data_IF_317858877186
#
_entry.id   IF_317858877186
#
_cell.length_a   1.000
_cell.length_b   1.000
_cell.length_c   1.000
_cell.angle_alpha   90.00
_cell.angle_beta   90.00
_cell.angle_gamma   90.00
#
_symmetry.space_group_name_H-M   'P 1'
#
loop_
_entity.id
_entity.type
_entity.pdbx_description
1 polymer ?
#
# COMPACT_ATOMS: atom_id res chain seq x y z
N UNK A 1 11.18 13.75 -4.56
CA UNK A 1 12.57 13.02 -3.91
C UNK A 1 13.04 12.61 -4.99
N UNK A 2 14.14 11.75 -4.98
CA UNK A 2 15.00 11.26 -6.02
C UNK A 2 15.08 10.00 -5.94
N UNK A 3 14.57 9.21 -6.82
CA UNK A 3 14.60 7.64 -7.04
C UNK A 3 16.08 6.91 -6.24
N UNK A 4 17.44 7.39 -6.44
CA UNK A 4 18.40 6.98 -5.49
C UNK A 4 17.75 7.11 -3.98
N UNK A 5 17.07 7.97 -3.63
CA UNK A 5 16.91 8.32 -2.18
C UNK A 5 15.66 7.43 -1.66
N UNK A 6 14.95 6.72 -2.50
CA UNK A 6 13.72 5.58 -2.35
C UNK A 6 14.19 4.60 -2.66
N UNK A 7 15.33 4.14 -3.20
CA UNK A 7 16.31 2.94 -2.80
C UNK A 7 16.95 2.19 -1.85
N UNK A 8 17.55 3.72 -1.17
CA UNK A 8 17.91 3.42 0.37
C UNK A 8 17.00 3.20 1.21
N UNK A 9 15.63 4.05 1.26
CA UNK A 9 15.11 3.79 2.21
C UNK A 9 14.32 1.96 1.49
N UNK A 10 14.24 1.55 0.44
CA UNK A 10 13.74 0.26 0.10
C UNK A 10 14.75 -0.70 0.37
N UNK A 11 16.08 -0.38 0.24
CA UNK A 11 16.66 -1.46 0.76
C UNK A 11 17.48 -1.77 2.51
N UNK A 12 16.80 -0.67 2.79
CA UNK A 12 16.91 -0.14 4.27
C UNK A 12 15.40 -1.28 5.07
N UNK A 13 14.11 -0.65 4.47
CA UNK A 13 13.46 -1.75 4.77
C UNK A 13 13.43 -3.14 4.77
N UNK A 14 13.89 -3.42 3.93
CA UNK A 14 14.34 -5.05 3.38
C UNK A 14 15.35 -5.51 4.26
N UNK A 15 16.50 -4.78 4.52
CA UNK A 15 17.12 -5.50 5.70
C UNK A 15 16.96 -5.66 6.89
N UNK A 16 15.68 -4.63 7.29
CA UNK A 16 14.54 -4.72 8.62
C UNK A 16 13.51 -5.60 8.32
N UNK A 17 13.67 -6.31 7.45
CA UNK A 17 12.26 -7.24 6.97
C UNK A 17 11.54 -7.05 7.21
N UNK A 18 11.31 -5.20 6.84
CA UNK A 18 9.49 -4.50 6.32
C UNK A 18 9.33 -4.57 5.22
N UNK A 19 8.05 -4.59 5.06
CA UNK A 19 7.79 -4.82 3.63
C UNK A 19 7.27 -3.04 3.77
N UNK A 20 7.84 -2.50 2.51
CA UNK A 20 7.59 -1.09 2.54
C UNK A 20 7.06 -0.83 0.75
N UNK A 21 6.02 -0.42 0.74
CA UNK A 21 5.19 -0.25 -0.91
C UNK A 21 5.62 1.05 -1.16
N UNK A 22 5.67 1.58 -2.39
CA UNK A 22 6.68 2.16 -3.05
C UNK A 22 5.45 2.75 -4.10
N UNK A 23 5.87 3.54 -5.14
CA UNK A 23 5.00 4.03 -6.55
C UNK A 23 6.59 4.91 -7.04
N UNK A 24 6.22 4.78 -8.47
CA UNK A 24 7.13 5.07 -9.21
C UNK A 24 5.90 5.77 -10.53
N UNK A 25 5.91 7.50 -11.11
CA UNK A 25 5.00 7.38 -12.04
C UNK A 25 6.45 8.08 -13.22
N UNK A 26 6.16 7.55 -14.55
CA UNK A 26 6.83 7.90 -15.64
C UNK A 26 6.17 9.20 -16.30
N UNK A 27 7.52 10.00 -17.13
CA UNK A 27 7.43 10.95 -17.48
C UNK A 27 6.23 10.60 -18.71
N UNK A 28 5.37 11.22 -19.57
CA UNK A 28 4.16 11.20 -20.28
C UNK A 28 5.46 10.24 -21.60
N UNK A 29 6.64 11.18 -22.26
CA UNK A 29 7.53 10.70 -23.32
C UNK A 29 7.96 9.47 -23.12
N UNK A 30 8.24 9.12 -21.86
CA UNK A 30 8.70 7.24 -21.63
C UNK A 30 7.79 7.00 -22.62
N UNK A 31 6.54 6.69 -23.35
CA UNK A 31 5.75 6.26 -23.97
C UNK A 31 5.58 6.62 -25.39
N UNK A 32 5.10 5.61 -26.42
CA UNK A 32 4.42 6.04 -27.76
C UNK A 32 3.02 6.44 -27.80
N UNK A 33 2.41 6.39 -26.77
CA UNK A 33 1.20 6.57 -26.85
C UNK A 33 0.85 7.41 -25.43
N UNK A 34 -0.15 8.63 -25.93
CA UNK A 34 -0.58 9.20 -24.28
C UNK A 34 -1.58 8.24 -23.70
N UNK A 35 -0.51 8.11 -22.11
CA UNK A 35 -1.49 7.80 -20.94
C UNK A 35 -1.02 8.63 -20.07
N UNK A 36 -2.57 8.27 -19.02
CA UNK A 36 -2.89 9.56 -17.97
C UNK A 36 -1.51 9.07 -16.87
N UNK A 37 -1.91 9.69 -15.80
CA UNK A 37 -1.03 9.46 -14.50
C UNK A 37 -1.50 8.23 -13.92
N UNK A 38 -2.43 7.72 -14.03
CA UNK A 38 -2.81 6.37 -13.48
C UNK A 38 -1.91 5.03 -14.14
N UNK A 39 -2.16 5.33 -15.58
CA UNK A 39 -1.36 4.28 -16.23
C UNK A 39 -0.06 4.34 -16.70
N UNK A 40 0.77 5.24 -16.40
CA UNK A 40 2.32 5.16 -16.34
C UNK A 40 3.08 5.67 -14.57
N UNK A 41 1.82 4.72 -13.75
CA UNK A 41 2.65 4.45 -12.42
C UNK A 41 2.14 3.37 -12.37
N UNK A 42 3.51 3.05 -11.54
CA UNK A 42 3.59 1.65 -11.03
C UNK A 42 3.98 1.76 -9.53
N UNK A 43 3.09 0.23 -8.80
CA UNK A 43 3.13 0.47 -7.45
C UNK A 43 3.97 -0.92 -7.39
N UNK A 44 4.90 -0.85 -6.19
CA UNK A 44 6.22 -1.52 -5.99
C UNK A 44 6.33 -2.28 -4.63
N UNK A 45 7.10 -3.05 -4.25
CA UNK A 45 7.55 -3.07 -3.00
C UNK A 45 9.05 -3.25 -2.50
N UNK A 46 9.66 -3.26 -1.11
CA UNK A 46 10.85 -3.26 -0.65
C UNK A 46 11.51 -4.95 -0.66
N UNK A 47 10.20 -5.80 -0.94
CA UNK A 47 10.16 -7.22 -0.84
C UNK A 47 10.48 -7.81 -2.58
N UNK A 48 10.93 -6.74 -3.81
CA UNK A 48 11.80 -7.31 -4.48
C UNK A 48 13.46 -7.58 -4.50
N UNK A 49 13.71 -8.46 -5.20
CA UNK A 49 15.38 -8.83 -5.00
C UNK A 49 16.11 -7.53 -5.30
N UNK A 50 15.92 -6.52 -6.24
CA UNK A 50 16.75 -5.16 -6.16
C UNK A 50 16.90 -4.47 -4.88
N UNK A 51 16.22 -4.77 -3.63
CA UNK A 51 16.59 -3.97 -2.85
C UNK A 51 16.52 -5.31 -1.70
N UNK A 52 17.30 -6.03 -1.39
CA UNK A 52 17.47 -7.16 -0.72
C UNK A 52 18.59 -7.62 -1.01
N UNK A 53 19.48 -8.25 0.21
CA UNK A 53 20.77 -8.47 0.28
C UNK A 53 21.71 -8.58 -0.69
N UNK A 54 22.91 -8.19 -1.34
CA UNK A 54 23.76 -8.47 -1.75
C UNK A 54 24.06 -9.92 -2.32
N UNK A 55 23.80 -11.00 -1.39
CA UNK A 55 24.03 -12.13 -1.41
C UNK A 55 23.09 -13.22 -2.12
N UNK A 56 22.02 -12.14 -2.18
CA UNK A 56 20.77 -12.86 -3.14
C UNK A 56 21.22 -12.80 -4.66
N UNK A 57 20.81 -14.27 -5.47
CA UNK A 57 20.92 -13.94 -6.49
C UNK A 57 19.89 -13.54 -7.60
N UNK A 58 20.25 -12.79 -8.98
CA UNK A 58 19.56 -12.13 -9.23
C UNK A 58 19.17 -10.76 -8.98
N UNK A 59 18.67 -9.73 -10.23
CA UNK A 59 17.99 -8.21 -9.56
C UNK A 59 16.73 -7.99 -10.40
N UNK A 60 15.55 -7.72 -9.91
CA UNK A 60 14.08 -7.29 -10.73
C UNK A 60 13.43 -6.24 -9.78
N UNK A 61 12.87 -5.74 -10.19
CA UNK A 61 11.84 -4.81 -9.71
C UNK A 61 10.15 -5.23 -10.48
N UNK A 62 9.64 -5.99 -10.25
CA UNK A 62 8.29 -6.54 -10.64
C UNK A 62 7.47 -5.19 -9.49
N UNK A 63 6.56 -4.23 -10.28
CA UNK A 63 5.49 -3.73 -10.08
C UNK A 63 4.14 -3.56 -10.96
N UNK A 64 3.06 -3.54 -10.40
CA UNK A 64 2.03 -3.78 -11.54
C UNK A 64 1.65 -2.16 -11.35
N UNK A 65 1.05 -1.59 -12.33
CA UNK A 65 0.49 -0.49 -12.94
C UNK A 65 -0.67 0.20 -12.30
N UNK A 66 -0.76 1.43 -11.88
CA UNK A 66 -1.85 1.77 -10.89
C UNK A 66 -3.37 1.87 -10.97
N UNK A 67 -3.60 1.67 -12.65
CA UNK A 67 -5.19 1.84 -13.04
C UNK A 67 -5.53 -0.40 -13.44
N UNK A 68 -4.36 -1.19 -12.91
CA UNK A 68 -5.26 -2.20 -12.54
C UNK A 68 -4.95 -3.07 -13.68
N UNK A 69 -4.05 -2.61 -14.72
CA UNK A 69 -4.49 -2.88 -16.09
C UNK A 69 -2.83 -4.30 -16.74
N UNK A 70 -2.05 -3.48 -16.08
CA UNK A 70 -0.68 -4.04 -16.10
C UNK A 70 0.08 -4.21 -14.98
N UNK A 71 -0.05 -5.62 -14.99
CA UNK A 71 0.70 -6.33 -13.60
C UNK A 71 2.14 -7.98 -13.51
N UNK A 72 2.91 -7.51 -12.75
CA UNK A 72 3.83 -8.01 -12.63
C UNK A 72 4.72 -7.78 -13.81
N UNK A 73 5.10 -6.01 -14.04
CA UNK A 73 6.18 -5.89 -14.76
C UNK A 73 7.30 -5.77 -14.13
N UNK A 74 8.13 -6.14 -15.29
CA UNK A 74 9.88 -6.47 -14.73
C UNK A 74 10.50 -5.00 -15.30
N UNK A 75 9.78 -3.79 -13.70
CA UNK A 75 10.43 -2.32 -14.43
C UNK A 75 11.76 -1.98 -14.53
N UNK A 76 12.93 -3.21 -13.62
CA UNK A 76 13.98 -2.64 -14.22
C UNK A 76 14.70 -2.89 -15.25
N UNK A 77 13.90 -3.46 -16.35
CA UNK A 77 14.34 -3.50 -17.62
C UNK A 77 14.04 -2.43 -18.33
N UNK A 78 13.30 -1.48 -17.90
CA UNK A 78 12.52 -0.34 -18.89
C UNK A 78 13.27 1.06 -17.91
N UNK A 79 13.19 1.20 -16.80
CA UNK A 79 14.04 2.56 -15.88
C UNK A 79 15.02 2.55 -16.72
N UNK A 80 15.13 3.88 -16.82
CA UNK A 80 16.19 4.65 -17.23
C UNK A 80 17.58 4.62 -16.06
N UNK A 81 16.82 4.79 -14.90
CA UNK A 81 17.63 4.95 -13.92
C UNK A 81 18.15 3.54 -13.47
N UNK A 82 17.47 2.42 -14.11
CA UNK A 82 18.14 0.90 -13.84
C UNK A 82 18.96 0.20 -14.72
N UNK A 83 18.02 -0.50 -15.85
CA UNK A 83 19.12 -1.41 -17.05
C UNK A 83 18.49 -0.85 -18.23
N UNK A 84 17.35 -0.21 -18.47
CA UNK A 84 16.58 0.73 -19.69
C UNK A 84 17.50 1.38 -20.10
N UNK A 85 18.88 1.75 -19.46
CA UNK A 85 19.72 2.56 -20.32
C UNK A 85 19.24 4.27 -20.98
N UNK A 86 19.83 4.34 -21.64
CA UNK A 86 19.71 6.10 -22.68
C UNK A 86 18.04 6.16 -22.53
N UNK A 87 17.40 5.22 -23.53
CA UNK A 87 16.44 5.85 -23.50
C UNK A 87 15.20 4.51 -23.35
N UNK A 88 15.60 4.23 -21.56
CA UNK A 88 14.25 3.67 -20.65
C UNK A 88 13.59 4.96 -20.39
N UNK A 89 12.36 4.27 -19.71
CA UNK A 89 11.62 5.50 -19.31
C UNK A 89 11.98 6.47 -17.72
N UNK A 90 11.11 7.12 -17.90
CA UNK A 90 12.23 8.56 -17.31
C UNK A 90 11.59 8.45 -16.13
N UNK A 91 11.98 8.72 -14.93
CA UNK A 91 10.69 8.75 -13.84
C UNK A 91 10.58 10.16 -13.44
N UNK A 92 9.30 10.62 -13.72
CA UNK A 92 8.63 12.31 -13.16
C UNK A 92 8.40 12.35 -11.61
N UNK A 93 8.14 11.01 -10.82
CA UNK A 93 8.17 11.35 -9.50
C UNK A 93 8.07 10.16 -8.72
N UNK A 94 8.61 9.77 -7.69
CA UNK A 94 8.75 8.16 -7.06
C UNK A 94 8.48 8.76 -5.48
N UNK A 95 8.13 7.15 -4.97
CA UNK A 95 8.15 7.90 -3.57
C UNK A 95 7.32 6.41 -2.30
N UNK A 96 6.65 6.70 -1.39
CA UNK A 96 6.62 5.45 -0.62
C UNK A 96 5.04 5.67 -0.11
N UNK A 97 4.39 4.53 0.13
CA UNK A 97 3.14 4.30 0.58
C UNK A 97 2.84 4.51 1.72
N UNK A 98 2.00 5.50 2.44
CA UNK A 98 1.96 5.23 4.20
C UNK A 98 0.55 4.73 3.99
N UNK A 99 -0.32 4.63 5.22
CA UNK A 99 -1.87 3.75 5.41
C UNK A 99 -2.25 4.77 6.67
N UNK A 100 -3.58 5.54 6.37
CA UNK A 100 -4.09 5.65 7.49
C UNK A 100 -5.10 4.96 7.60
N UNK A 101 -5.76 4.98 8.52
CA UNK A 101 -6.56 3.99 9.41
C UNK A 101 -7.64 5.02 10.06
N UNK A 102 -8.70 5.05 9.47
CA UNK A 102 -9.88 5.57 9.47
C UNK A 102 -11.16 4.65 10.19
N UNK A 103 -11.54 4.97 11.37
CA UNK A 103 -13.11 4.65 11.34
C UNK A 103 -14.20 5.59 10.89
N UNK A 104 -15.25 5.15 11.01
CA UNK A 104 -16.60 5.24 10.97
C UNK A 104 -17.72 5.46 12.22
N UNK A 105 -18.45 5.48 12.60
CA UNK A 105 -20.07 5.85 13.23
C UNK A 105 -20.55 6.51 13.52
N UNK A 106 -21.65 6.73 13.14
CA UNK A 106 -23.31 7.27 13.09
C UNK A 106 -22.77 8.43 11.71
N UNK A 107 -22.37 8.67 10.67
CA UNK A 107 -21.47 9.25 9.64
C UNK A 107 -20.36 10.17 10.10
N UNK A 108 -19.78 10.06 11.29
CA UNK A 108 -18.80 10.82 11.79
C UNK A 108 -17.34 10.09 11.63
N UNK A 109 -16.76 10.63 10.95
CA UNK A 109 -15.23 9.66 10.42
C UNK A 109 -14.10 10.76 11.59
N UNK A 110 -13.52 9.76 11.88
CA UNK A 110 -12.00 10.07 12.92
C UNK A 110 -11.10 8.98 11.94
N UNK A 111 -9.72 9.92 12.40
CA UNK A 111 -8.28 9.43 12.12
C UNK A 111 -7.99 8.70 13.40
N UNK A 112 -8.28 6.96 13.51
CA UNK A 112 -7.38 5.96 14.28
C UNK A 112 -5.94 6.30 14.30
N UNK A 113 -5.15 6.56 13.07
CA UNK A 113 -3.49 6.52 13.25
C UNK A 113 -3.16 6.45 11.88
N UNK A 114 -1.95 6.43 11.38
CA UNK A 114 -0.67 6.45 10.50
C UNK A 114 0.22 5.49 10.33
N UNK A 115 0.55 4.67 9.43
CA UNK A 115 1.38 3.60 9.86
C UNK A 115 2.46 3.41 8.50
N UNK A 116 3.55 2.98 8.64
CA UNK A 116 4.32 3.25 7.30
C UNK A 116 3.95 2.34 6.18
N UNK A 117 3.51 0.90 7.65
CA UNK A 117 3.60 -0.49 6.15
C UNK A 117 1.68 -0.71 6.70
N UNK A 118 1.21 -1.52 5.12
CA UNK A 118 -0.11 -2.33 5.16
C UNK A 118 -0.12 -3.14 6.30
N UNK A 119 0.73 -3.72 6.65
CA UNK A 119 0.67 -4.77 7.94
C UNK A 119 0.81 -4.15 9.50
N UNK A 120 1.04 -3.32 9.38
CA UNK A 120 0.95 -2.04 10.88
C UNK A 120 -0.20 -1.81 10.81
N UNK A 121 -0.66 -1.04 9.65
CA UNK A 121 -2.56 -0.55 9.54
C UNK A 121 -3.25 -1.83 10.23
N UNK A 122 -3.15 -2.74 9.02
CA UNK A 122 -4.44 -4.13 9.17
C UNK A 122 -3.98 -4.79 10.40
N UNK A 123 -3.00 -4.79 11.10
CA UNK A 123 -2.62 -5.12 12.28
C UNK A 123 -3.09 -3.96 13.86
N UNK A 124 -2.99 -3.02 13.69
CA UNK A 124 -4.26 -1.82 14.46
C UNK A 124 -6.00 -1.79 13.87
N UNK A 125 -5.71 -1.95 13.09
CA UNK A 125 -7.55 -2.33 12.51
C UNK A 125 -8.12 -3.63 13.20
N UNK A 126 -7.04 -4.35 13.01
CA UNK A 126 -7.81 -5.55 13.88
C UNK A 126 -7.59 -5.67 15.59
N UNK A 127 -6.52 -5.42 15.78
CA UNK A 127 -6.53 -4.98 17.51
C UNK A 127 -8.04 -3.60 18.18
N UNK A 128 -8.58 -2.72 16.92
CA UNK A 128 -9.35 -1.69 17.24
C UNK A 128 -10.91 -2.53 16.89
N UNK A 129 -11.11 -3.55 15.98
CA UNK A 129 -12.03 -4.38 15.75
C UNK A 129 -12.17 -5.42 16.83
N UNK A 130 -11.01 -6.12 17.30
CA UNK A 130 -11.38 -7.06 18.37
C UNK A 130 -11.87 -6.29 19.99
N UNK A 131 -11.23 -4.57 20.44
CA UNK A 131 -11.78 -4.13 21.39
C UNK A 131 -13.37 -3.32 21.31
N UNK A 132 -13.33 -3.02 19.97
CA UNK A 132 -15.04 -2.73 19.63
C UNK A 132 -16.40 -4.07 19.65
N UNK A 133 -15.51 -5.86 19.46
CA UNK A 133 -16.76 -6.46 19.84
C UNK A 133 -16.32 -7.42 20.96
N UNK A 134 -15.73 -6.40 21.66
CA UNK A 134 -15.24 -7.05 23.27
C UNK A 134 -15.01 -8.53 23.45
N UNK A 135 -13.50 -8.85 22.59
CA UNK A 135 -12.80 -10.43 22.34
C UNK A 135 -11.33 -10.07 22.22
N UNK A 136 -11.05 -11.10 22.34
CA UNK A 136 -9.18 -11.05 22.21
C UNK A 136 -9.30 -10.89 20.89
N UNK A 137 -7.63 -10.85 19.68
CA UNK A 137 -7.40 -10.34 18.51
C UNK A 137 -7.49 -11.76 17.98
N UNK A 138 -7.12 -12.76 18.74
CA UNK A 138 -6.99 -14.42 18.61
C UNK A 138 -8.49 -15.15 18.44
N UNK A 139 -9.76 -14.89 19.25
CA UNK A 139 -11.37 -15.18 19.16
C UNK A 139 -11.42 -14.31 17.76
N UNK A 140 -10.91 -13.09 17.43
CA UNK A 140 -11.71 -12.42 16.56
C UNK A 140 -10.93 -13.24 15.08
N UNK A 141 -9.76 -13.80 15.17
CA UNK A 141 -9.19 -14.40 14.27
C UNK A 141 -10.05 -16.15 14.13
N UNK A 142 -10.33 -17.01 15.02
CA UNK A 142 -10.78 -18.14 14.84
C UNK A 142 -12.18 -17.71 14.15
N UNK A 143 -12.78 -16.94 14.99
CA UNK A 143 -14.38 -16.71 14.46
C UNK A 143 -14.48 -15.88 13.01
N UNK A 144 -13.87 -15.32 12.58
CA UNK A 144 -13.69 -14.90 10.92
C UNK A 144 -13.84 -16.14 9.66
N UNK A 145 -12.32 -17.41 10.55
CA UNK A 145 -11.54 -18.26 9.65
C UNK A 145 -12.78 -19.46 9.87
N UNK A 146 -13.73 -19.58 10.89
CA UNK A 146 -14.34 -20.88 11.12
C UNK A 146 -16.05 -20.34 10.33
N UNK A 147 -16.33 -19.25 10.45
CA UNK A 147 -17.47 -18.31 9.86
C UNK A 147 -17.63 -17.96 9.02
N UNK A 148 -18.43 -17.78 7.75
CA UNK A 148 -18.22 -16.83 6.44
C UNK A 148 -19.02 -15.65 7.23
N UNK A 149 -18.26 -14.92 6.69
CA UNK A 149 -18.73 -12.85 7.47
C UNK A 149 -20.47 -12.67 6.92
N UNK A 150 -21.28 -13.54 7.75
CA UNK A 150 -22.74 -13.43 7.87
C UNK A 150 -22.87 -12.96 8.95
N UNK A 151 -23.37 -11.33 9.17
CA UNK A 151 -24.76 -11.13 9.86
C UNK A 151 -23.97 -9.97 10.81
N UNK A 152 -23.13 -10.15 11.63
CA UNK A 152 -22.87 -9.68 12.82
C UNK A 152 -21.26 -8.68 12.52
N UNK A 153 -20.32 -9.03 11.56
CA UNK A 153 -18.82 -8.56 11.40
C UNK A 153 -18.34 -8.61 9.69
N UNK A 154 -17.31 -8.26 9.29
CA UNK A 154 -16.59 -8.39 8.52
C UNK A 154 -15.19 -8.16 8.55
N UNK A 155 -14.08 -8.73 7.76
CA UNK A 155 -12.87 -8.14 7.58
C UNK A 155 -12.08 -8.30 6.31
N UNK A 156 -11.35 -7.43 5.52
CA UNK A 156 -10.86 -7.60 4.63
C UNK A 156 -9.39 -6.64 4.61
N UNK A 157 -8.38 -7.11 3.70
CA UNK A 157 -6.94 -6.15 3.70
C UNK A 157 -7.11 -5.04 4.03
N UNK A 158 -8.55 -4.13 3.49
CA UNK A 158 -8.24 -2.38 3.19
C UNK A 158 -9.45 -2.23 3.91
N UNK A 159 -10.45 -2.98 4.85
CA UNK A 159 -11.39 -2.70 5.39
C UNK A 159 -11.73 -3.51 6.66
N UNK A 160 -12.72 -3.08 7.44
CA UNK A 160 -13.11 -3.87 8.30
C UNK A 160 -14.50 -3.07 8.63
N UNK A 161 -15.77 -4.15 9.39
CA UNK A 161 -17.04 -3.48 9.77
C UNK A 161 -17.44 -4.92 11.11
N UNK A 162 -18.02 -4.07 11.48
CA UNK A 162 -19.03 -4.58 13.15
C UNK A 162 -20.25 -3.75 13.12
N UNK A 163 -21.36 -4.73 13.62
CA UNK A 163 -22.34 -3.83 13.87
C UNK A 163 -22.92 -4.24 15.51
N UNK A 164 -23.01 -3.22 15.84
CA UNK A 164 -23.69 -2.90 17.22
C UNK A 164 -22.14 -2.67 18.38
N UNK A 165 -21.28 -2.60 17.62
CA UNK A 165 -20.21 -2.41 18.29
C UNK A 165 -19.50 -1.33 18.71
N UNK A 166 -20.56 0.04 18.53
CA UNK A 166 -19.95 1.51 18.36
C UNK A 166 -20.72 2.10 19.69
N UNK A 167 -20.86 2.94 19.78
CA UNK A 167 -21.36 3.59 21.01
C UNK A 167 -23.10 3.70 20.54
N UNK A 168 -24.02 3.22 21.77
CA UNK A 168 -25.38 3.15 21.33
C UNK A 168 -25.87 1.65 20.50
N UNK A 169 -24.64 0.86 20.63
CA UNK A 169 -24.74 0.15 19.75
C UNK A 169 -25.32 0.23 17.71
N UNK A 170 -24.42 1.18 17.97
CA UNK A 170 -24.21 1.75 16.74
C UNK A 170 -23.20 0.50 15.71
N UNK A 171 -23.45 0.51 14.17
CA UNK A 171 -22.35 0.49 13.37
C UNK A 171 -20.84 0.94 13.58
N UNK A 172 -19.96 0.28 13.39
CA UNK A 172 -18.29 0.51 13.44
C UNK A 172 -17.77 0.24 12.06
N UNK A 173 -17.00 0.94 11.10
CA UNK A 173 -16.62 1.24 9.43
C UNK A 173 -15.50 1.40 10.13
N UNK A 174 -14.25 0.62 9.40
CA UNK A 174 -12.87 0.81 9.51
C UNK A 174 -12.47 0.68 7.99
N UNK A 175 -11.33 1.88 7.60
CA UNK A 175 -11.20 1.84 6.52
C UNK A 175 -9.63 2.42 6.49
N UNK A 176 -9.06 1.06 5.75
CA UNK A 176 -7.01 1.83 5.50
C UNK A 176 -7.39 2.39 4.09
N UNK A 177 -6.73 3.58 4.22
CA UNK A 177 -6.25 4.64 2.78
C UNK A 177 -4.97 4.46 2.83
N UNK A 178 -4.66 4.15 1.46
CA UNK A 178 -3.05 4.56 1.09
C UNK A 178 -2.84 6.09 1.09
N UNK A 179 -1.36 6.56 1.29
CA UNK A 179 -1.06 8.12 1.09
C UNK A 179 0.10 8.36 0.36
N UNK A 180 0.21 8.13 -0.76
CA UNK A 180 1.04 8.45 -1.92
C UNK A 180 2.21 9.76 -1.08
N UNK A 181 3.02 9.28 -1.07
CA UNK A 181 4.53 10.29 -0.34
C UNK A 181 5.35 10.34 -1.16
N UNK A 182 5.49 11.70 -2.15
CA UNK A 182 6.90 12.10 -2.55
C UNK A 182 7.80 12.72 -1.68
N UNK A 183 9.24 12.35 -0.51
CA UNK A 183 9.71 12.60 0.28
C UNK A 183 8.27 13.17 1.59
N UNK A 184 8.25 14.54 1.74
CA UNK A 184 7.36 14.98 3.05
C UNK A 184 6.16 15.85 1.73
N UNK A 185 5.71 15.51 0.68
CA UNK A 185 4.81 15.86 0.13
C UNK A 185 3.89 14.70 -0.11
N UNK A 186 2.52 14.87 -0.02
CA UNK A 186 1.85 14.21 -0.69
C UNK A 186 0.73 14.34 -2.27
N UNK A 187 1.23 13.12 -2.53
CA UNK A 187 0.69 13.10 -4.33
C UNK A 187 -0.95 12.24 -4.18
N UNK A 188 -1.86 13.56 -4.72
CA UNK A 188 -2.44 12.90 -5.29
C UNK A 188 -2.77 12.58 -6.59
N UNK A 189 -3.46 11.28 -6.77
CA UNK A 189 -4.00 10.49 -8.04
C UNK A 189 -4.78 10.98 -8.27
N UNK A 190 -5.60 11.73 -9.42
CA UNK A 190 -6.42 12.01 -9.80
C UNK A 190 -7.61 11.41 -10.73
N UNK A 191 -8.59 10.63 -10.06
CA UNK A 191 -9.34 9.39 -11.21
C UNK A 191 -9.59 10.41 -12.22
N UNK A 192 -9.43 9.69 -13.21
CA UNK A 192 -9.56 10.40 -14.96
C UNK A 192 -11.03 9.71 -15.53
#
# INVERSE_FOLDING_TARGET
MKYQELKKILRKAAKEKRVVDAFVTFTPGSFLKAYTQLERTYLFTSNNKAFASPSCSGYSIFGDCMDGQDSGVRLERYMADEKGGKDGWKIENCGIIKYQLLSAHEREMSVVGYYDTLKDANHAMWLKMADAVHCTSEELYAFINENEPAGECGFGKMSAWANNAGPENSNVDWKIAPIYMDGSDAVIFEEA
#
